data_IF_123591208756
#
_entry.id   IF_123591208756
#
_cell.length_a   1.000
_cell.length_b   1.000
_cell.length_c   1.000
_cell.angle_alpha   90.00
_cell.angle_beta   90.00
_cell.angle_gamma   90.00
#
_symmetry.space_group_name_H-M   'P 1'
#
loop_
_entity.id
_entity.type
_entity.pdbx_description
1 polymer ?
#
# COMPACT_ATOMS: atom_id res chain seq x y z
N UNK A 1 -57.61 76.02 -77.97
CA UNK A 1 -57.13 76.90 -79.31
C UNK A 1 -56.77 78.23 -78.60
N UNK A 2 -55.84 79.26 -79.58
CA UNK A 2 -54.51 79.10 -79.22
C UNK A 2 -53.87 80.13 -79.00
N UNK A 3 -52.49 80.50 -77.89
CA UNK A 3 -51.79 81.49 -78.16
C UNK A 3 -51.82 83.11 -77.49
N UNK A 4 -51.09 83.58 -77.17
CA UNK A 4 -49.98 83.73 -78.09
C UNK A 4 -48.21 84.35 -77.30
N UNK A 5 -47.29 84.05 -77.76
CA UNK A 5 -46.29 84.65 -78.10
C UNK A 5 -45.83 85.85 -78.06
N UNK A 6 -45.17 86.69 -77.17
CA UNK A 6 -44.47 87.52 -77.02
C UNK A 6 -43.38 87.89 -76.26
N UNK A 7 -41.76 88.16 -76.21
CA UNK A 7 -41.52 88.96 -77.01
C UNK A 7 -40.16 89.13 -75.13
N UNK A 8 -38.84 89.45 -75.80
CA UNK A 8 -37.38 88.98 -74.98
C UNK A 8 -36.94 90.63 -74.28
N UNK A 9 -36.94 90.65 -72.93
CA UNK A 9 -36.05 91.54 -72.76
C UNK A 9 -35.29 91.43 -71.38
N UNK A 10 -33.69 90.63 -71.55
CA UNK A 10 -32.86 90.76 -71.09
C UNK A 10 -32.58 91.82 -70.08
N UNK A 11 -32.89 91.46 -68.76
CA UNK A 11 -32.55 92.28 -67.54
C UNK A 11 -31.18 91.53 -66.86
N UNK A 12 -30.60 92.62 -66.49
CA UNK A 12 -29.46 92.23 -65.66
C UNK A 12 -29.32 91.58 -64.36
N UNK A 13 -28.42 90.85 -64.15
CA UNK A 13 -28.14 89.90 -62.50
C UNK A 13 -28.06 90.82 -61.42
N UNK A 14 -28.50 91.68 -60.77
CA UNK A 14 -29.40 91.94 -59.24
C UNK A 14 -28.68 91.58 -58.26
N UNK A 15 -27.00 91.37 -57.95
CA UNK A 15 -26.50 90.74 -56.80
C UNK A 15 -27.78 91.02 -55.14
N UNK A 16 -28.40 90.25 -55.03
CA UNK A 16 -28.95 90.32 -53.67
C UNK A 16 -27.31 89.92 -52.40
N UNK A 17 -26.74 90.72 -52.25
CA UNK A 17 -25.58 90.60 -51.11
C UNK A 17 -26.80 91.30 -50.10
N UNK A 18 -27.42 90.99 -49.25
CA UNK A 18 -27.79 90.89 -48.20
C UNK A 18 -26.61 90.01 -47.22
N UNK A 19 -24.99 90.47 -47.56
CA UNK A 19 -24.46 90.23 -46.59
C UNK A 19 -24.42 90.51 -44.74
N UNK A 20 -24.95 89.84 -44.22
CA UNK A 20 -24.82 89.85 -42.61
C UNK A 20 -23.64 90.22 -42.34
N UNK A 21 -23.56 91.89 -41.98
CA UNK A 21 -22.34 92.24 -41.71
C UNK A 21 -22.02 91.60 -40.23
N UNK A 22 -20.93 90.45 -40.43
CA UNK A 22 -20.55 90.29 -38.75
C UNK A 22 -20.19 91.80 -37.45
N UNK A 23 -19.79 92.49 -37.99
CA UNK A 23 -20.39 93.95 -37.16
C UNK A 23 -21.69 94.11 -36.45
N UNK A 24 -23.10 93.68 -37.44
CA UNK A 24 -24.06 94.34 -37.68
C UNK A 24 -24.61 93.31 -36.28
N UNK A 25 -24.39 92.14 -36.08
CA UNK A 25 -24.51 91.17 -34.80
C UNK A 25 -23.79 91.79 -33.80
N UNK A 26 -22.93 92.15 -33.80
CA UNK A 26 -21.43 92.53 -32.36
C UNK A 26 -22.73 93.90 -32.63
N UNK A 27 -22.96 94.89 -32.74
CA UNK A 27 -23.45 95.58 -32.71
C UNK A 27 -24.71 95.77 -31.99
N UNK A 28 -25.89 94.54 -32.22
CA UNK A 28 -27.20 94.38 -31.43
C UNK A 28 -26.61 93.81 -29.73
N UNK A 29 -25.41 92.89 -30.18
CA UNK A 29 -25.36 92.39 -28.67
C UNK A 29 -24.02 93.65 -27.68
N UNK A 30 -24.47 94.42 -28.02
CA UNK A 30 -23.13 95.53 -27.48
C UNK A 30 -23.80 96.50 -27.30
N UNK A 31 -25.29 97.15 -27.69
CA UNK A 31 -26.38 97.21 -27.39
C UNK A 31 -27.01 96.80 -26.28
N UNK A 32 -27.10 95.92 -25.64
CA UNK A 32 -28.11 95.08 -25.10
C UNK A 32 -27.38 94.35 -24.22
N UNK A 33 -25.81 94.09 -24.13
CA UNK A 33 -24.76 93.53 -23.12
C UNK A 33 -25.38 93.81 -21.57
N UNK A 34 -26.46 94.69 -21.10
CA UNK A 34 -26.76 95.02 -19.45
C UNK A 34 -28.41 93.62 -19.24
N UNK A 35 -28.69 93.73 -20.42
CA UNK A 35 -29.55 92.76 -20.72
C UNK A 35 -29.66 91.46 -20.51
N UNK A 36 -28.26 91.04 -21.53
CA UNK A 36 -27.53 89.67 -21.60
C UNK A 36 -27.20 89.51 -20.36
N UNK A 37 -26.20 90.21 -19.74
CA UNK A 37 -25.45 89.91 -18.42
C UNK A 37 -26.31 90.23 -17.44
N UNK A 38 -27.56 91.01 -17.05
CA UNK A 38 -28.42 90.83 -15.76
C UNK A 38 -29.40 89.50 -16.04
N UNK A 39 -29.90 89.31 -16.91
CA UNK A 39 -30.77 87.98 -17.57
C UNK A 39 -29.92 86.52 -17.04
N UNK A 40 -28.62 86.40 -17.53
CA UNK A 40 -27.78 85.87 -17.13
C UNK A 40 -27.55 85.40 -15.80
N UNK A 41 -27.66 86.45 -15.42
CA UNK A 41 -27.21 86.40 -13.77
C UNK A 41 -28.77 86.44 -13.30
N UNK A 42 -29.62 86.77 -13.41
CA UNK A 42 -30.69 86.08 -12.84
C UNK A 42 -31.42 84.92 -13.36
N UNK A 43 -31.13 84.10 -14.59
CA UNK A 43 -31.35 82.48 -14.25
C UNK A 43 -30.18 82.20 -13.29
N UNK A 44 -28.63 82.33 -13.62
CA UNK A 44 -27.76 81.58 -12.63
C UNK A 44 -28.67 81.68 -11.16
N UNK A 45 -28.84 83.06 -10.94
CA UNK A 45 -29.50 83.01 -9.12
C UNK A 45 -30.78 82.06 -8.86
N UNK A 46 -31.69 82.46 -9.77
CA UNK A 46 -32.88 81.63 -10.30
C UNK A 46 -32.08 79.89 -9.89
N UNK A 47 -31.39 79.35 -10.55
CA UNK A 47 -31.17 77.85 -10.60
C UNK A 47 -30.28 77.71 -9.35
N UNK A 48 -29.76 78.44 -8.41
CA UNK A 48 -29.25 78.39 -7.32
C UNK A 48 -30.52 78.62 -6.18
N UNK A 49 -31.01 79.34 -5.89
CA UNK A 49 -32.42 79.18 -4.97
C UNK A 49 -32.92 77.74 -5.12
N UNK A 50 -33.32 77.63 -6.55
CA UNK A 50 -33.96 76.05 -6.61
C UNK A 50 -33.32 75.31 -5.82
N UNK A 51 -31.78 74.98 -6.45
CA UNK A 51 -30.97 73.99 -5.91
C UNK A 51 -30.40 74.00 -4.61
N UNK A 52 -30.77 74.90 -3.72
CA UNK A 52 -30.41 74.89 -2.09
C UNK A 52 -31.79 74.48 -1.30
N UNK A 53 -32.96 74.56 -2.03
CA UNK A 53 -34.78 74.25 -1.75
C UNK A 53 -34.26 72.35 -1.87
N UNK A 54 -33.62 72.09 -2.99
CA UNK A 54 -33.71 70.39 -3.77
C UNK A 54 -33.30 69.77 -2.17
N UNK A 55 -33.71 68.63 -1.96
CA UNK A 55 -33.56 67.82 -0.56
C UNK A 55 -32.03 67.32 -0.87
N UNK A 56 -31.00 67.32 -0.20
CA UNK A 56 -29.79 66.82 -0.38
C UNK A 56 -29.76 65.22 -0.72
N UNK A 57 -29.23 64.56 -1.54
CA UNK A 57 -29.64 63.00 -1.72
C UNK A 57 -27.92 62.60 -1.34
N UNK A 58 -27.50 61.54 -0.68
CA UNK A 58 -26.28 61.25 -0.39
C UNK A 58 -26.29 60.05 -0.81
N UNK A 59 -25.21 59.49 -1.35
CA UNK A 59 -24.93 57.97 -1.98
C UNK A 59 -24.37 56.98 -0.57
N UNK A 60 -25.42 55.96 -0.44
CA UNK A 60 -25.10 55.14 -0.06
C UNK A 60 -24.27 54.19 -0.51
N UNK A 61 -23.00 53.36 0.06
CA UNK A 61 -22.14 52.67 -0.77
C UNK A 61 -21.42 51.26 0.33
N UNK A 62 -21.66 49.67 -0.19
CA UNK A 62 -21.04 48.94 0.24
C UNK A 62 -20.22 48.44 -0.84
N UNK A 63 -19.43 47.77 -0.26
CA UNK A 63 -18.35 46.64 -1.02
C UNK A 63 -18.12 45.22 -1.19
N UNK A 64 -18.71 44.40 -2.25
CA UNK A 64 -19.29 42.84 -2.06
C UNK A 64 -17.94 42.20 -3.14
N UNK A 65 -17.32 41.39 -2.79
CA UNK A 65 -16.71 40.10 -3.61
C UNK A 65 -17.51 39.10 -3.53
N UNK A 66 -17.79 38.23 -4.99
CA UNK A 66 -17.93 37.11 -5.31
C UNK A 66 -17.44 36.38 -4.28
N UNK A 67 -18.54 34.79 -4.00
CA UNK A 67 -17.80 33.66 -3.05
C UNK A 67 -16.81 33.40 -4.10
N UNK A 68 -16.70 31.92 -3.14
CA UNK A 68 -15.42 30.89 -3.77
C UNK A 68 -16.29 29.67 -4.13
N UNK A 69 -16.35 29.25 -5.53
CA UNK A 69 -17.53 27.86 -5.41
C UNK A 69 -16.33 26.67 -5.34
N UNK A 70 -15.19 26.86 -6.15
CA UNK A 70 -14.20 26.11 -6.63
C UNK A 70 -12.85 26.12 -6.68
N UNK A 71 -11.41 25.84 -6.34
CA UNK A 71 -10.33 26.06 -6.39
C UNK A 71 -9.88 24.68 -7.30
N UNK A 72 -9.63 24.90 -8.65
CA UNK A 72 -9.26 23.80 -9.68
C UNK A 72 -7.44 23.77 -8.94
N UNK A 73 -6.77 22.53 -9.61
CA UNK A 73 -5.31 21.77 -9.41
C UNK A 73 -4.56 23.19 -9.66
N UNK A 74 -5.04 23.90 -10.46
CA UNK A 74 -3.80 24.85 -11.32
C UNK A 74 -3.92 26.26 -10.20
N UNK A 75 -4.54 26.26 -9.44
CA UNK A 75 -4.78 27.79 -8.55
C UNK A 75 -5.96 28.42 -8.81
N UNK A 76 -6.98 27.99 -9.93
CA UNK A 76 -7.92 28.90 -10.41
C UNK A 76 -9.18 28.79 -10.15
N UNK A 77 -9.63 29.94 -9.67
CA UNK A 77 -10.87 30.63 -8.75
C UNK A 77 -11.72 30.38 -9.55
N UNK A 78 -13.00 29.46 -9.49
CA UNK A 78 -14.45 29.46 -9.51
C UNK A 78 -15.22 30.34 -8.86
N UNK A 79 -15.90 31.48 -8.98
CA UNK A 79 -16.59 32.17 -8.09
C UNK A 79 -18.01 31.76 -8.04
N UNK A 80 -18.60 32.01 -6.95
CA UNK A 80 -19.78 31.70 -6.86
C UNK A 80 -20.72 32.61 -6.91
N UNK A 81 -21.10 32.92 -8.03
CA UNK A 81 -21.78 33.95 -8.67
C UNK A 81 -20.51 34.93 -9.53
N UNK A 82 -20.61 35.00 -10.75
CA UNK A 82 -20.16 35.63 -11.30
C UNK A 82 -20.31 37.41 -11.15
N UNK A 83 -19.22 38.18 -11.03
CA UNK A 83 -19.78 39.68 -11.21
C UNK A 83 -20.85 39.83 -11.38
N UNK A 84 -20.85 39.76 -12.43
CA UNK A 84 -21.56 40.02 -13.98
C UNK A 84 -23.42 39.59 -13.16
N UNK A 85 -23.34 38.33 -12.57
CA UNK A 85 -24.52 37.18 -12.36
C UNK A 85 -24.99 38.42 -10.92
N UNK A 86 -24.14 39.14 -9.96
CA UNK A 86 -24.36 39.55 -8.67
C UNK A 86 -24.79 41.05 -9.11
N UNK A 87 -24.19 41.35 -10.25
CA UNK A 87 -24.86 42.45 -10.35
C UNK A 87 -26.30 42.42 -11.05
N UNK A 88 -26.49 41.29 -12.21
CA UNK A 88 -27.75 41.67 -12.71
C UNK A 88 -28.64 41.10 -11.64
N UNK A 89 -28.36 40.17 -10.60
CA UNK A 89 -29.45 39.84 -9.66
C UNK A 89 -29.75 41.02 -8.74
N UNK A 90 -29.02 42.00 -8.52
CA UNK A 90 -28.97 42.99 -7.82
C UNK A 90 -29.82 44.19 -8.51
N UNK A 91 -29.52 44.72 -9.80
CA UNK A 91 -30.10 45.79 -10.60
C UNK A 91 -31.62 44.88 -11.46
N UNK A 92 -31.54 43.70 -11.23
CA UNK A 92 -32.85 43.36 -11.34
C UNK A 92 -34.19 43.74 -10.19
N UNK A 93 -34.11 44.22 -9.26
CA UNK A 93 -34.55 44.09 -7.97
C UNK A 93 -35.28 42.60 -7.45
N UNK A 94 -34.55 41.69 -7.66
CA UNK A 94 -34.77 40.32 -7.01
C UNK A 94 -34.72 40.18 -5.69
N UNK A 95 -34.43 41.08 -4.53
CA UNK A 95 -34.66 41.23 -3.31
C UNK A 95 -35.80 42.51 -2.80
N UNK A 96 -36.04 43.07 -3.78
CA UNK A 96 -36.71 44.77 -3.14
C UNK A 96 -38.02 44.20 -2.67
N UNK A 97 -38.79 43.35 -2.77
CA UNK A 97 -40.19 42.64 -2.28
C UNK A 97 -39.89 42.39 -0.97
N UNK A 98 -38.26 41.86 -0.91
CA UNK A 98 -37.65 41.13 0.83
C UNK A 98 -37.50 42.46 1.71
N UNK A 99 -36.64 43.24 0.82
CA UNK A 99 -36.13 44.11 1.66
C UNK A 99 -37.25 45.08 2.14
N UNK A 100 -37.82 45.83 1.18
CA UNK A 100 -39.32 46.57 1.77
C UNK A 100 -40.08 45.74 2.78
N UNK A 101 -40.29 44.72 3.06
CA UNK A 101 -40.91 44.15 4.01
C UNK A 101 -40.69 44.21 5.41
N UNK A 102 -38.90 44.27 5.38
CA UNK A 102 -37.93 43.77 6.27
C UNK A 102 -37.53 45.45 6.68
N UNK A 103 -37.76 45.99 6.61
CA UNK A 103 -37.54 47.85 6.44
C UNK A 103 -38.70 47.89 7.87
N UNK A 104 -37.65 48.39 9.34
CA UNK A 104 -38.68 48.79 10.66
C UNK A 104 -38.73 50.07 10.65
N UNK A 105 -39.76 50.71 9.94
CA UNK A 105 -40.36 52.08 9.62
C UNK A 105 -40.80 52.67 11.26
N UNK A 106 -39.68 53.42 11.57
CA UNK A 106 -39.74 54.26 13.24
C UNK A 106 -40.72 55.27 12.85
N UNK A 107 -40.46 56.59 11.82
CA UNK A 107 -41.03 57.49 11.87
C UNK A 107 -42.53 57.52 10.07
N UNK A 108 -43.71 57.83 10.23
CA UNK A 108 -44.43 58.14 9.07
C UNK A 108 -43.49 58.40 7.70
N UNK A 109 -42.42 58.26 7.01
CA UNK A 109 -41.93 58.49 6.12
C UNK A 109 -42.55 57.43 5.01
N UNK A 110 -42.65 57.68 4.04
CA UNK A 110 -42.94 57.16 2.81
C UNK A 110 -42.24 56.09 2.12
N UNK A 111 -42.39 54.74 2.02
CA UNK A 111 -41.24 54.08 1.94
C UNK A 111 -41.06 54.07 -0.17
N UNK A 112 -40.02 54.13 -0.63
CA UNK A 112 -39.97 54.13 -2.23
C UNK A 112 -40.62 53.15 -2.48
N UNK A 113 -41.17 53.11 -3.67
CA UNK A 113 -41.81 52.47 -4.56
C UNK A 113 -41.07 51.08 -5.43
N UNK A 114 -39.91 51.91 -5.71
CA UNK A 114 -38.70 51.01 -6.40
C UNK A 114 -37.27 51.20 -5.49
N UNK A 115 -36.62 49.90 -5.96
CA UNK A 115 -35.00 50.03 -4.99
C UNK A 115 -33.94 50.23 -6.43
N UNK A 116 -33.79 51.62 -6.90
CA UNK A 116 -32.36 51.99 -7.84
C UNK A 116 -31.31 51.89 -7.33
N UNK A 117 -30.67 50.42 -7.37
CA UNK A 117 -28.97 50.50 -7.29
C UNK A 117 -28.66 50.36 -7.89
N UNK A 118 -27.63 51.35 -8.16
CA UNK A 118 -26.49 51.54 -9.35
C UNK A 118 -24.78 50.41 -8.61
N UNK A 119 -24.84 49.00 -9.66
CA UNK A 119 -23.94 48.61 -9.46
C UNK A 119 -22.66 48.70 -10.52
N UNK A 120 -21.12 49.03 -9.95
CA UNK A 120 -20.46 49.32 -10.86
C UNK A 120 -19.19 48.05 -10.41
N UNK A 121 -18.50 47.77 -11.62
CA UNK A 121 -17.33 46.63 -11.57
C UNK A 121 -16.20 47.40 -11.35
N UNK A 122 -15.13 47.30 -10.27
CA UNK A 122 -14.07 47.69 -9.53
C UNK A 122 -12.44 46.86 -10.28
N UNK A 123 -12.29 46.99 -11.61
CA UNK A 123 -11.51 46.32 -12.34
C UNK A 123 -10.05 46.92 -11.99
N UNK A 124 -10.30 48.58 -11.33
CA UNK A 124 -8.73 48.86 -11.49
C UNK A 124 -8.35 49.29 -9.86
N UNK A 125 -9.06 48.01 -9.06
CA UNK A 125 -8.41 48.32 -7.47
C UNK A 125 -7.66 47.17 -6.94
N UNK A 126 -7.43 47.04 -5.90
CA UNK A 126 -7.11 46.08 -5.05
C UNK A 126 -8.03 44.58 -5.04
N UNK A 127 -9.26 44.98 -5.63
CA UNK A 127 -10.02 43.87 -6.01
C UNK A 127 -10.67 43.80 -7.27
N UNK A 128 -10.43 43.33 -7.97
CA UNK A 128 -10.47 43.76 -9.25
C UNK A 128 -12.12 42.92 -9.62
N UNK A 129 -12.38 42.17 -8.73
CA UNK A 129 -13.85 41.13 -9.32
C UNK A 129 -14.51 41.93 -7.59
N UNK A 130 -14.46 42.53 -7.19
CA UNK A 130 -15.00 43.41 -6.38
C UNK A 130 -16.02 43.97 -7.08
N UNK A 131 -17.64 44.44 -6.65
CA UNK A 131 -18.95 45.48 -6.87
C UNK A 131 -18.51 46.27 -5.77
N UNK A 132 -19.17 47.30 -6.30
CA UNK A 132 -19.65 48.77 -5.91
C UNK A 132 -20.84 49.12 -5.84
N UNK A 133 -22.10 48.36 -4.65
CA UNK A 133 -23.90 48.95 -4.90
C UNK A 133 -23.18 50.22 -4.05
N UNK A 134 -24.54 51.16 -5.25
CA UNK A 134 -24.77 52.62 -4.52
C UNK A 134 -26.24 52.92 -4.17
N UNK A 135 -27.10 53.31 -3.54
CA UNK A 135 -27.86 53.81 -3.71
C UNK A 135 -28.58 54.72 -2.88
N UNK A 136 -28.98 56.11 -3.75
CA UNK A 136 -28.96 57.46 -3.71
C UNK A 136 -30.43 57.55 -2.90
N UNK A 137 -30.31 58.16 -1.71
CA UNK A 137 -31.29 59.00 -1.36
C UNK A 137 -30.93 59.63 -0.49
N UNK A 138 -32.52 60.54 0.24
CA UNK A 138 -32.03 61.70 1.10
C UNK A 138 -32.19 61.24 2.74
N UNK A 139 -33.13 59.80 2.84
CA UNK A 139 -33.20 59.79 4.09
C UNK A 139 -31.59 58.42 4.38
N UNK A 140 -30.84 59.20 5.08
CA UNK A 140 -29.82 58.05 5.03
C UNK A 140 -29.66 56.83 5.79
N UNK A 141 -30.40 56.85 7.14
CA UNK A 141 -30.90 56.14 7.88
C UNK A 141 -31.37 54.80 7.00
N UNK A 142 -32.46 54.89 6.21
CA UNK A 142 -33.05 54.25 5.34
C UNK A 142 -31.95 53.65 4.37
N UNK A 143 -31.49 54.09 3.93
CA UNK A 143 -29.93 53.95 2.65
C UNK A 143 -29.38 53.12 3.51
N UNK A 144 -28.91 52.71 4.85
CA UNK A 144 -27.96 52.30 5.55
C UNK A 144 -28.77 50.97 6.00
N UNK A 145 -29.95 51.34 6.03
CA UNK A 145 -31.03 49.87 6.69
C UNK A 145 -31.06 49.14 5.32
N UNK A 146 -31.28 49.88 3.59
CA UNK A 146 -31.67 48.98 2.52
C UNK A 146 -30.60 48.11 2.55
N UNK A 147 -29.34 48.67 2.24
CA UNK A 147 -27.81 48.11 1.70
C UNK A 147 -27.55 47.22 3.07
N UNK A 148 -27.71 47.31 3.75
CA UNK A 148 -27.82 45.91 5.01
C UNK A 148 -28.83 44.85 4.75
N UNK A 149 -29.90 45.30 5.01
CA UNK A 149 -30.43 44.57 4.21
C UNK A 149 -30.40 42.94 2.72
N UNK A 150 -29.63 44.36 1.92
CA UNK A 150 -29.38 43.61 0.15
C UNK A 150 -28.16 42.46 1.11
N UNK A 151 -27.50 43.41 1.36
CA UNK A 151 -26.15 42.58 1.99
C UNK A 151 -26.52 41.23 2.62
N UNK A 152 -27.71 40.89 3.80
CA UNK A 152 -28.10 40.05 4.19
C UNK A 152 -29.03 38.96 3.44
N UNK A 153 -29.66 39.73 2.65
CA UNK A 153 -30.53 38.64 1.75
C UNK A 153 -29.49 38.37 0.48
N UNK A 154 -28.59 38.65 -0.14
CA UNK A 154 -27.28 38.27 -0.73
C UNK A 154 -26.45 37.26 0.07
N UNK A 155 -26.25 37.42 0.91
CA UNK A 155 -25.47 36.35 1.61
C UNK A 155 -26.12 35.13 2.11
N UNK A 156 -27.30 35.32 2.49
CA UNK A 156 -28.54 34.01 2.71
C UNK A 156 -28.72 33.43 1.60
N UNK A 157 -28.65 33.81 0.84
CA UNK A 157 -29.24 33.56 -0.88
C UNK A 157 -27.80 32.68 -1.03
N UNK A 158 -26.52 32.86 -0.89
CA UNK A 158 -24.92 32.39 -1.46
C UNK A 158 -24.75 31.30 -0.17
N UNK A 159 -24.72 31.55 0.82
CA UNK A 159 -24.85 30.91 2.10
C UNK A 159 -25.65 29.52 1.94
N UNK A 160 -26.67 29.44 1.25
CA UNK A 160 -27.71 28.22 1.42
C UNK A 160 -26.58 27.24 0.02
N UNK A 161 -26.25 27.92 -0.93
CA UNK A 161 -25.24 27.28 -2.05
C UNK A 161 -24.24 26.38 -1.42
N UNK A 162 -23.24 27.80 -0.67
CA UNK A 162 -22.38 27.17 0.03
C UNK A 162 -22.51 25.97 0.89
N UNK A 163 -23.55 26.08 1.65
CA UNK A 163 -24.04 24.40 2.14
C UNK A 163 -24.17 23.07 1.75
N UNK A 164 -24.89 23.82 0.77
CA UNK A 164 -24.95 22.87 -0.45
C UNK A 164 -23.82 21.92 -1.38
N UNK A 165 -22.91 22.88 -1.67
CA UNK A 165 -21.78 22.62 -2.27
C UNK A 165 -20.76 21.77 -1.14
N UNK A 166 -20.86 22.14 0.28
CA UNK A 166 -20.30 21.58 1.24
C UNK A 166 -20.30 20.10 1.65
N UNK A 167 -22.37 19.86 1.67
CA UNK A 167 -22.80 18.70 1.76
C UNK A 167 -22.19 17.37 0.57
N UNK A 168 -22.28 18.21 -0.44
CA UNK A 168 -21.71 17.05 -1.52
C UNK A 168 -20.02 16.76 -1.58
N UNK A 169 -19.46 17.67 -1.24
CA UNK A 169 -18.03 17.30 -0.48
C UNK A 169 -18.10 16.13 0.78
N UNK A 170 -18.83 16.51 1.57
CA UNK A 170 -18.79 15.63 2.79
C UNK A 170 -19.65 14.21 2.27
N UNK A 171 -20.33 14.26 1.34
CA UNK A 171 -20.91 12.77 0.52
C UNK A 171 -19.79 12.22 -0.19
N UNK A 172 -19.05 12.64 -0.58
CA UNK A 172 -18.24 12.32 -1.83
C UNK A 172 -16.93 12.04 -0.83
N UNK A 173 -16.69 12.23 0.13
CA UNK A 173 -15.63 12.32 1.50
C UNK A 173 -15.91 10.69 2.14
N UNK A 174 -17.13 10.54 2.39
CA UNK A 174 -17.56 9.56 3.15
C UNK A 174 -17.71 8.23 2.51
N UNK A 175 -18.06 8.64 0.90
CA UNK A 175 -18.12 7.43 -0.28
C UNK A 175 -16.46 6.66 -0.15
N UNK A 176 -16.06 7.97 -0.22
CA UNK A 176 -14.31 7.35 -0.31
C UNK A 176 -13.59 6.58 0.97
N UNK A 177 -14.08 7.38 2.51
CA UNK A 177 -13.68 7.36 3.76
C UNK A 177 -14.10 5.68 3.83
N UNK A 178 -15.45 5.26 3.25
CA UNK A 178 -15.91 3.86 3.31
C UNK A 178 -15.23 2.80 2.84
N UNK A 179 -14.60 3.00 1.24
CA UNK A 179 -13.93 2.55 0.30
C UNK A 179 -12.51 2.32 0.94
N UNK A 180 -11.63 3.24 1.40
CA UNK A 180 -10.40 3.43 2.30
C UNK A 180 -10.93 2.03 3.44
N UNK A 181 -11.51 2.66 4.14
CA UNK A 181 -11.66 1.04 5.38
C UNK A 181 -12.25 -0.26 4.57
N UNK A 182 -13.04 -0.36 3.51
CA UNK A 182 -12.73 -1.48 2.82
C UNK A 182 -11.27 -2.44 2.54
N UNK A 183 -10.45 -1.10 1.70
CA UNK A 183 -9.31 -1.69 1.34
C UNK A 183 -8.51 -2.12 2.85
N UNK A 184 -8.56 -1.34 3.98
CA UNK A 184 -7.26 -1.32 4.94
C UNK A 184 -8.45 -2.99 5.85
N UNK A 185 -9.84 -3.41 5.75
CA UNK A 185 -9.58 -4.30 6.09
C UNK A 185 -9.53 -5.98 5.21
N UNK A 186 -9.08 -5.53 3.86
CA UNK A 186 -8.28 -6.30 2.94
C UNK A 186 -7.19 -6.58 3.39
N UNK A 187 -6.52 -5.64 3.50
CA UNK A 187 -5.10 -5.48 3.59
C UNK A 187 -5.14 -6.59 5.57
N UNK A 188 -5.55 -6.37 5.57
CA UNK A 188 -6.00 -6.61 7.21
C UNK A 188 -6.19 -8.56 7.32
N UNK A 189 -6.76 -8.33 6.70
CA UNK A 189 -7.50 -10.19 6.10
C UNK A 189 -6.51 -10.84 5.51
N UNK A 190 -5.06 -10.08 4.59
CA UNK A 190 -4.21 -10.50 3.99
C UNK A 190 -3.43 -10.71 4.96
N UNK A 191 -2.71 -9.90 5.72
CA UNK A 191 -1.96 -10.15 6.92
C UNK A 191 -2.26 -11.35 7.77
N UNK A 192 -3.47 -11.00 7.98
CA UNK A 192 -4.07 -12.29 8.69
C UNK A 192 -3.94 -14.02 8.01
N UNK A 193 -4.15 -13.79 6.91
CA UNK A 193 -4.16 -15.10 5.99
C UNK A 193 -2.35 -15.54 5.98
N UNK A 194 -1.66 -14.52 5.74
CA UNK A 194 -0.38 -15.07 5.98
C UNK A 194 0.17 -15.42 7.16
N UNK A 195 -0.31 -14.72 8.09
CA UNK A 195 0.19 -15.18 9.48
C UNK A 195 -0.04 -16.70 9.84
N UNK A 196 -1.17 -17.34 9.16
CA UNK A 196 -1.85 -17.79 9.52
C UNK A 196 -1.31 -19.50 8.85
N UNK A 197 -1.29 -19.48 7.68
CA UNK A 197 -0.39 -19.64 6.89
C UNK A 197 0.89 -20.59 7.40
N UNK A 198 1.72 -19.29 7.57
CA UNK A 198 3.59 -19.39 8.27
C UNK A 198 3.15 -20.61 9.37
N UNK A 199 2.27 -20.09 10.28
CA UNK A 199 1.69 -21.16 11.46
C UNK A 199 1.71 -22.10 11.08
N UNK A 200 0.76 -22.44 10.01
CA UNK A 200 0.61 -23.79 9.30
C UNK A 200 1.82 -25.22 8.81
N UNK A 201 2.48 -23.91 8.16
CA UNK A 201 3.51 -24.43 7.69
C UNK A 201 4.53 -25.20 8.55
N UNK A 202 4.80 -23.91 9.91
CA UNK A 202 5.79 -24.35 11.03
C UNK A 202 5.33 -25.48 11.62
N UNK A 203 4.12 -25.36 11.91
CA UNK A 203 3.29 -27.05 12.37
C UNK A 203 3.60 -27.96 11.72
N UNK A 204 3.11 -27.81 10.60
CA UNK A 204 3.36 -29.08 9.77
C UNK A 204 5.04 -29.52 9.60
N UNK A 205 6.31 -28.49 9.27
CA UNK A 205 7.58 -28.79 9.18
C UNK A 205 7.96 -29.56 10.78
N UNK A 206 7.22 -28.78 11.86
CA UNK A 206 7.86 -29.63 13.22
C UNK A 206 7.44 -31.38 13.11
N UNK A 207 6.03 -31.58 12.98
CA UNK A 207 5.64 -32.85 12.25
C UNK A 207 6.85 -33.27 11.56
N UNK A 208 7.09 -33.09 10.58
CA UNK A 208 8.01 -33.92 9.89
C UNK A 208 9.35 -33.86 10.67
N UNK A 209 9.56 -33.04 11.29
CA UNK A 209 10.73 -33.07 11.99
C UNK A 209 10.65 -34.35 13.08
N UNK A 210 10.21 -33.96 13.59
CA UNK A 210 9.53 -35.31 15.21
C UNK A 210 9.56 -36.87 13.95
N UNK A 211 8.90 -36.99 13.25
CA UNK A 211 9.19 -38.13 12.07
C UNK A 211 10.25 -38.42 12.30
N UNK A 212 11.32 -37.17 11.44
CA UNK A 212 12.72 -37.53 11.29
C UNK A 212 13.60 -38.13 12.84
N UNK A 213 13.21 -37.55 13.83
CA UNK A 213 13.41 -37.92 15.09
C UNK A 213 13.16 -39.11 15.29
N UNK A 214 12.29 -39.78 15.01
CA UNK A 214 12.01 -40.50 15.59
C UNK A 214 12.39 -42.42 14.89
N UNK A 215 12.64 -42.30 13.56
CA UNK A 215 12.91 -42.72 12.83
C UNK A 215 14.68 -42.87 12.92
N UNK A 216 15.52 -41.34 13.04
CA UNK A 216 16.66 -41.82 13.25
C UNK A 216 16.88 -42.22 14.91
N UNK A 217 16.27 -42.15 15.90
CA UNK A 217 16.08 -43.02 16.81
C UNK A 217 15.94 -44.38 17.01
N UNK A 218 14.92 -44.63 15.76
CA UNK A 218 14.88 -46.15 15.56
C UNK A 218 15.62 -46.92 14.53
N UNK A 219 16.85 -46.37 13.99
CA UNK A 219 17.96 -46.54 13.43
C UNK A 219 19.34 -46.70 14.77
N UNK A 220 19.53 -46.17 15.03
CA UNK A 220 20.62 -45.91 16.45
C UNK A 220 20.18 -47.39 17.25
N UNK A 221 19.07 -47.20 18.14
CA UNK A 221 18.71 -48.63 18.49
C UNK A 221 18.81 -49.77 18.16
N UNK A 222 18.49 -49.80 16.82
CA UNK A 222 18.62 -50.87 16.11
C UNK A 222 20.61 -51.02 15.48
N UNK A 223 20.45 -50.07 15.43
CA UNK A 223 22.80 -50.34 15.52
C UNK A 223 23.26 -50.99 16.50
N UNK A 224 22.83 -50.32 18.01
CA UNK A 224 22.76 -50.63 19.46
C UNK A 224 22.70 -52.21 19.61
N UNK A 225 21.48 -52.69 19.20
CA UNK A 225 21.33 -53.70 19.44
C UNK A 225 21.88 -55.20 18.06
N UNK A 226 22.24 -54.46 17.14
CA UNK A 226 22.91 -55.30 16.54
C UNK A 226 24.32 -55.91 16.98
N UNK A 227 25.53 -54.38 17.12
CA UNK A 227 26.34 -54.32 18.23
C UNK A 227 26.56 -55.18 19.30
N UNK A 228 25.21 -55.50 19.99
CA UNK A 228 25.33 -56.37 21.37
C UNK A 228 25.09 -57.98 20.91
N UNK A 229 24.26 -58.03 19.74
CA UNK A 229 23.94 -59.38 19.09
C UNK A 229 25.58 -59.53 18.74
N UNK A 230 26.10 -59.56 17.98
CA UNK A 230 27.27 -59.38 17.11
C UNK A 230 28.38 -59.61 18.47
N UNK A 231 28.40 -59.04 19.43
CA UNK A 231 29.42 -59.17 20.43
C UNK A 231 29.20 -60.47 20.91
N UNK A 232 27.80 -60.73 21.49
CA UNK A 232 27.66 -61.81 21.94
C UNK A 232 27.88 -63.30 20.85
N UNK A 233 27.61 -63.01 19.60
CA UNK A 233 28.15 -64.01 18.94
C UNK A 233 29.49 -64.29 18.54
N UNK A 234 30.38 -63.30 18.71
CA UNK A 234 32.22 -63.08 19.04
C UNK A 234 32.51 -63.80 19.82
N UNK A 235 32.07 -63.29 21.46
CA UNK A 235 32.48 -64.06 22.45
C UNK A 235 32.50 -65.73 22.52
N UNK A 236 30.92 -66.28 22.21
CA UNK A 236 30.67 -67.56 22.05
C UNK A 236 31.87 -68.14 20.89
N UNK A 237 32.03 -67.78 19.86
CA UNK A 237 32.93 -67.76 18.69
C UNK A 237 34.84 -68.14 19.46
N UNK A 238 34.88 -66.91 20.21
CA UNK A 238 35.99 -67.00 20.85
C UNK A 238 36.14 -68.24 21.78
N UNK A 239 35.39 -68.37 22.90
CA UNK A 239 35.17 -69.61 24.00
C UNK A 239 35.09 -70.66 22.89
N UNK A 240 34.68 -70.91 21.81
CA UNK A 240 34.85 -72.54 21.12
C UNK A 240 36.04 -72.47 20.23
N UNK A 241 36.95 -71.61 20.01
CA UNK A 241 38.26 -71.24 19.85
C UNK A 241 38.96 -71.68 20.87
N UNK A 242 38.76 -71.27 22.21
CA UNK A 242 39.87 -71.78 23.22
C UNK A 242 39.60 -73.61 23.25
N UNK A 243 38.73 -73.68 23.88
CA UNK A 243 38.10 -75.01 23.53
C UNK A 243 38.80 -76.30 22.22
N UNK A 244 38.83 -75.48 21.43
CA UNK A 244 39.78 -76.37 20.24
C UNK A 244 41.00 -76.29 20.78
N UNK A 245 41.38 -75.23 20.62
CA UNK A 245 43.11 -75.07 21.48
C UNK A 245 42.92 -76.09 22.54
N UNK A 246 42.34 -76.43 23.54
CA UNK A 246 42.37 -77.48 24.45
C UNK A 246 42.36 -78.73 24.20
N UNK A 247 41.78 -79.20 22.84
CA UNK A 247 41.48 -80.83 22.62
C UNK A 247 42.42 -80.95 21.54
N UNK A 248 43.35 -79.69 20.69
CA UNK A 248 44.56 -79.95 19.82
C UNK A 248 45.61 -80.31 20.81
N UNK A 249 45.40 -79.93 21.96
CA UNK A 249 46.86 -79.99 23.60
C UNK A 249 46.51 -81.53 23.64
N UNK A 250 45.39 -81.51 24.03
CA UNK A 250 45.06 -83.26 24.25
C UNK A 250 45.60 -84.44 23.20
N UNK A 251 45.27 -84.07 21.85
CA UNK A 251 45.62 -84.71 20.93
C UNK A 251 46.88 -84.75 20.60
N UNK A 252 47.89 -83.64 20.95
CA UNK A 252 49.43 -83.83 21.01
C UNK A 252 49.86 -84.78 22.07
N UNK A 253 49.50 -84.66 23.31
CA UNK A 253 50.38 -85.53 24.69
C UNK A 253 49.18 -87.15 24.24
N UNK A 254 48.26 -87.22 23.99
CA UNK A 254 47.84 -88.53 23.01
C UNK A 254 48.78 -89.22 22.17
N UNK A 255 49.45 -88.49 20.92
CA UNK A 255 50.13 -88.94 20.26
C UNK A 255 51.33 -89.15 20.22
N UNK A 256 52.01 -88.05 21.39
CA UNK A 256 53.02 -88.29 22.00
C UNK A 256 53.20 -89.69 22.83
N UNK A 257 52.15 -89.93 23.44
CA UNK A 257 52.24 -91.16 24.69
C UNK A 257 52.06 -92.64 23.68
N UNK A 258 51.36 -92.40 22.05
CA UNK A 258 50.99 -93.55 21.39
C UNK A 258 52.63 -93.86 21.05
N UNK A 259 53.12 -92.56 20.33
CA UNK A 259 54.56 -92.70 20.12
C UNK A 259 55.45 -93.76 21.17
N UNK A 260 55.57 -93.51 22.12
CA UNK A 260 55.82 -94.16 23.40
C UNK A 260 55.63 -95.95 23.29
N UNK A 261 54.06 -95.99 23.94
CA UNK A 261 53.63 -96.71 23.84
C UNK A 261 54.32 -97.97 22.19
N UNK A 262 54.27 -97.41 21.14
CA UNK A 262 54.78 -97.48 19.91
C UNK A 262 56.14 -98.74 20.14
N UNK A 263 57.06 -97.22 20.86
CA UNK A 263 58.13 -98.01 20.54
C UNK A 263 58.77 -99.03 21.83
N UNK A 264 57.92 -98.99 22.67
CA UNK A 264 57.83 -100.25 24.17
C UNK A 264 57.17 -101.45 22.96
N UNK A 265 56.36 -100.96 21.80
CA UNK A 265 55.90 -102.48 21.12
C UNK A 265 57.06 -103.26 20.60
N UNK A 266 58.12 -102.19 19.99
CA UNK A 266 59.43 -102.67 19.18
C UNK A 266 59.99 -103.54 20.10
N UNK A 267 60.33 -102.65 20.99
CA UNK A 267 61.52 -102.89 21.87
C UNK A 267 61.14 -104.73 22.42
N UNK A 268 60.07 -104.89 22.83
CA UNK A 268 59.24 -105.86 23.67
C UNK A 268 59.34 -106.97 22.06
N UNK A 269 58.81 -106.87 21.25
CA UNK A 269 58.94 -107.48 20.10
C UNK A 269 60.22 -108.05 19.87
N UNK A 270 61.24 -107.02 19.85
CA UNK A 270 62.60 -107.89 18.92
C UNK A 270 63.76 -108.17 20.34
N UNK A 271 63.28 -107.65 21.48
CA UNK A 271 63.62 -108.89 22.66
C UNK A 271 63.23 -110.31 22.31
N UNK A 272 61.92 -110.51 22.07
CA UNK A 272 61.15 -111.58 22.03
C UNK A 272 61.51 -112.30 21.22
N UNK A 273 62.10 -111.90 19.87
CA UNK A 273 62.81 -112.24 18.79
C UNK A 273 63.90 -113.21 18.90
N UNK A 274 64.66 -111.94 20.01
CA UNK A 274 66.34 -112.02 20.23
C UNK A 274 66.12 -113.88 21.45
N UNK A 275 65.00 -113.98 22.11
CA UNK A 275 64.54 -114.48 23.04
C UNK A 275 64.52 -116.58 22.11
N UNK A 276 63.51 -115.99 21.51
CA UNK A 276 63.07 -117.19 20.49
C UNK A 276 64.64 -117.73 19.52
N UNK A 277 65.39 -116.99 19.32
CA UNK A 277 66.77 -116.84 18.74
C UNK A 277 67.66 -117.64 19.84
N UNK A 278 67.37 -117.59 20.98
CA UNK A 278 68.85 -117.74 21.83
C UNK A 278 67.90 -119.34 22.44
N UNK A 279 66.82 -118.83 22.43
CA UNK A 279 66.27 -120.62 22.54
C UNK A 279 66.75 -121.05 21.56
N UNK A 280 66.60 -121.14 20.73
CA UNK A 280 66.63 -122.28 19.01
C UNK A 280 68.04 -122.75 19.07
N UNK A 281 69.06 -121.33 19.82
CA UNK A 281 70.59 -122.16 19.77
C UNK A 281 70.59 -122.86 21.07
N UNK A 282 69.92 -122.58 21.77
CA UNK A 282 70.65 -123.31 23.00
C UNK A 282 69.43 -124.84 22.70
N UNK A 283 68.03 -125.34 21.99
CA UNK A 283 68.05 -126.35 21.55
C UNK A 283 68.59 -127.19 20.92
N UNK A 284 69.60 -126.68 19.90
CA UNK A 284 70.09 -126.98 18.74
C UNK A 284 71.71 -127.54 19.22
N UNK A 285 72.02 -127.31 20.03
CA UNK A 285 74.05 -127.36 21.21
C UNK A 285 73.35 -128.55 22.31
N UNK A 286 72.54 -129.03 22.54
CA UNK A 286 72.41 -129.98 23.41
C UNK A 286 71.68 -131.87 22.63
N UNK A 287 72.76 -132.76 23.37
CA UNK A 287 72.36 -134.39 22.52
C UNK A 287 72.17 -134.96 23.73
N UNK A 288 71.87 -134.21 24.97
CA UNK A 288 71.11 -135.49 26.08
C UNK A 288 70.17 -134.50 26.66
N UNK A 289 68.66 -135.75 26.72
CA UNK A 289 66.93 -134.94 27.35
C UNK A 289 66.93 -134.37 28.07
N UNK A 290 67.75 -133.59 29.36
CA UNK A 290 67.48 -133.24 30.19
C UNK A 290 67.69 -132.02 31.01
N UNK A 291 67.60 -131.06 29.91
CA UNK A 291 67.51 -129.77 30.83
C UNK A 291 65.58 -128.81 30.33
N UNK A 292 64.71 -129.57 30.94
CA UNK A 292 63.25 -129.07 30.53
C UNK A 292 63.41 -127.72 31.10
N UNK A 293 64.09 -127.22 32.67
CA UNK A 293 63.67 -126.02 33.42
C UNK A 293 63.95 -124.46 32.64
N UNK A 294 65.14 -124.65 31.70
CA UNK A 294 65.53 -123.55 30.89
C UNK A 294 64.35 -123.39 29.70
N UNK A 295 64.63 -124.39 28.68
CA UNK A 295 63.09 -124.02 28.19
C UNK A 295 61.76 -123.85 28.22
N UNK A 296 61.15 -124.21 29.59
CA UNK A 296 60.15 -123.73 30.34
C UNK A 296 59.82 -122.41 30.98
N UNK A 297 61.56 -122.19 31.35
CA UNK A 297 62.05 -120.47 31.71
C UNK A 297 61.67 -119.43 30.33
N UNK A 298 62.26 -120.24 29.02
CA UNK A 298 62.36 -118.87 28.28
C UNK A 298 60.84 -119.02 27.81
N UNK A 299 60.16 -120.26 27.40
CA UNK A 299 58.85 -120.15 27.13
C UNK A 299 57.69 -119.05 28.39
N UNK A 300 58.30 -119.37 29.47
CA UNK A 300 57.30 -118.56 30.57
C UNK A 300 57.80 -116.96 29.84
N UNK A 301 58.91 -116.58 29.77
CA UNK A 301 59.64 -114.88 29.70
C UNK A 301 58.97 -114.70 28.23
N UNK A 302 59.24 -115.62 26.87
CA UNK A 302 58.15 -115.12 25.72
C UNK A 302 56.43 -115.10 26.13
N UNK A 303 55.93 -116.14 26.71
CA UNK A 303 54.68 -115.79 26.84
C UNK A 303 53.97 -114.77 27.90
N UNK A 304 55.01 -114.03 28.70
CA UNK A 304 55.07 -112.83 29.52
C UNK A 304 55.11 -111.76 28.34
N UNK A 305 56.57 -111.78 27.42
CA UNK A 305 56.41 -110.91 26.67
C UNK A 305 54.84 -110.41 25.37
N UNK A 306 54.08 -111.72 24.84
CA UNK A 306 53.38 -111.72 24.26
C UNK A 306 52.25 -111.43 25.13
N UNK A 307 52.06 -111.48 26.01
CA UNK A 307 51.02 -111.08 26.76
C UNK A 307 50.85 -109.60 27.19
N UNK A 308 52.43 -108.85 27.19
CA UNK A 308 52.60 -107.75 27.82
C UNK A 308 52.02 -107.14 26.16
N UNK A 309 53.05 -107.74 25.14
CA UNK A 309 52.62 -107.34 24.53
C UNK A 309 51.01 -106.84 23.38
N UNK A 310 50.29 -108.19 23.54
CA UNK A 310 48.88 -107.64 23.73
C UNK A 310 48.08 -106.88 24.39
N UNK A 311 49.18 -106.61 25.72
CA UNK A 311 48.24 -105.35 26.49
C UNK A 311 48.48 -103.46 25.69
N UNK A 312 49.97 -103.95 25.77
CA UNK A 312 50.75 -102.32 24.29
C UNK A 312 49.68 -102.29 23.30
N UNK A 313 49.26 -103.80 22.80
CA UNK A 313 48.87 -103.14 21.45
C UNK A 313 47.13 -102.77 21.67
N UNK A 314 46.60 -102.90 22.17
CA UNK A 314 45.28 -103.05 23.19
C UNK A 314 45.20 -101.12 23.33
N UNK A 315 46.44 -101.07 24.43
CA UNK A 315 46.52 -99.53 24.60
C UNK A 315 46.52 -98.92 23.41
N UNK A 316 47.22 -99.24 22.83
CA UNK A 316 47.70 -98.45 21.42
C UNK A 316 46.17 -98.22 20.37
N UNK A 317 45.56 -99.16 20.46
CA UNK A 317 44.46 -99.16 19.82
C UNK A 317 43.37 -98.41 20.59
N UNK A 318 43.50 -98.65 21.92
CA UNK A 318 42.47 -97.37 22.56
C UNK A 318 42.91 -95.89 22.67
N UNK A 319 44.40 -95.26 22.47
CA UNK A 319 44.71 -93.82 22.69
C UNK A 319 44.44 -93.73 20.94
N UNK A 320 44.79 -94.53 20.10
CA UNK A 320 44.19 -93.93 18.65
C UNK A 320 42.68 -93.73 18.65
N UNK A 321 41.86 -94.61 19.32
CA UNK A 321 40.18 -94.19 19.09
C UNK A 321 40.41 -93.03 20.12
N UNK A 322 40.65 -92.45 20.95
CA UNK A 322 40.53 -91.17 21.46
C UNK A 322 41.05 -90.08 21.03
N UNK A 323 42.30 -90.14 20.77
CA UNK A 323 42.81 -89.02 19.26
C UNK A 323 41.19 -88.95 17.93
N UNK A 324 40.84 -89.83 17.63
CA UNK A 324 40.36 -89.90 16.59
C UNK A 324 38.80 -89.64 17.01
N UNK A 325 38.18 -89.35 18.71
CA UNK A 325 37.24 -89.03 19.11
C UNK A 325 37.40 -87.69 18.89
N UNK A 326 38.46 -87.28 19.48
CA UNK A 326 38.59 -85.70 19.92
C UNK A 326 38.89 -84.89 18.73
N UNK A 327 39.42 -85.64 17.40
CA UNK A 327 39.80 -84.81 15.75
C UNK A 327 37.86 -84.74 15.41
N UNK A 328 37.36 -85.62 15.23
CA UNK A 328 35.69 -85.55 15.58
C UNK A 328 34.94 -84.56 16.43
N UNK A 329 35.28 -84.11 17.42
CA UNK A 329 34.93 -83.35 18.41
C UNK A 329 34.83 -82.08 17.95
N UNK A 330 36.50 -81.45 17.43
CA UNK A 330 37.14 -80.11 17.17
C UNK A 330 36.01 -80.26 15.71
N UNK A 331 35.95 -81.32 14.95
CA UNK A 331 35.46 -80.95 13.64
C UNK A 331 33.97 -80.43 14.24
N UNK A 332 33.30 -80.87 14.91
CA UNK A 332 31.95 -80.76 15.28
C UNK A 332 31.90 -78.74 16.02
N UNK A 333 33.15 -78.42 16.54
CA UNK A 333 33.31 -77.22 16.84
C UNK A 333 33.24 -76.18 16.29
N UNK A 334 34.45 -76.66 15.04
CA UNK A 334 34.20 -76.12 13.58
C UNK A 334 33.19 -75.52 13.27
N UNK A 335 32.34 -76.78 13.00
CA UNK A 335 31.27 -76.49 12.22
C UNK A 335 29.85 -75.21 13.06
N UNK A 336 29.95 -75.52 14.08
CA UNK A 336 29.42 -74.83 15.80
C UNK A 336 29.66 -73.36 15.19
N UNK A 337 30.70 -72.87 15.06
CA UNK A 337 31.43 -71.73 14.37
C UNK A 337 31.70 -71.42 12.73
N UNK A 338 31.05 -72.18 12.23
CA UNK A 338 30.71 -71.83 10.36
C UNK A 338 29.06 -71.38 10.91
N UNK A 339 28.02 -71.81 11.81
CA UNK A 339 26.66 -71.82 11.90
C UNK A 339 26.64 -70.04 12.49
N UNK A 340 27.33 -70.11 13.84
CA UNK A 340 27.53 -69.05 14.38
C UNK A 340 28.19 -67.66 13.29
N UNK A 341 29.02 -67.66 12.15
CA UNK A 341 29.55 -66.49 11.38
C UNK A 341 28.30 -66.59 10.70
N UNK A 342 27.38 -67.28 9.65
CA UNK A 342 26.34 -67.62 9.11
C UNK A 342 25.28 -66.78 10.03
N UNK A 343 25.11 -66.87 11.03
CA UNK A 343 24.43 -65.88 12.09
C UNK A 343 24.40 -64.89 11.91
N UNK A 344 25.78 -64.33 12.48
CA UNK A 344 26.35 -62.85 12.47
C UNK A 344 25.90 -62.21 11.65
N UNK A 345 26.37 -63.13 10.11
CA UNK A 345 26.13 -62.67 9.04
C UNK A 345 24.46 -62.07 8.60
N UNK A 346 23.91 -62.83 8.93
CA UNK A 346 22.57 -62.51 8.91
C UNK A 346 21.83 -61.57 9.49
N UNK A 347 22.05 -61.41 10.89
CA UNK A 347 22.07 -60.39 11.70
C UNK A 347 22.16 -59.07 10.94
N UNK A 348 23.70 -58.74 10.51
CA UNK A 348 24.03 -57.48 10.25
C UNK A 348 23.23 -56.96 8.92
N UNK A 349 23.02 -57.81 7.86
CA UNK A 349 22.21 -57.92 6.57
C UNK A 349 20.89 -57.76 7.04
N UNK A 350 20.24 -58.07 8.02
CA UNK A 350 18.77 -57.55 8.41
C UNK A 350 18.84 -56.11 8.86
N UNK A 351 20.01 -55.75 9.24
CA UNK A 351 20.15 -54.66 10.17
C UNK A 351 20.33 -53.68 9.52
N UNK A 352 21.03 -54.20 8.56
CA UNK A 352 21.31 -53.10 7.31
C UNK A 352 19.66 -52.51 6.45
N UNK A 353 19.37 -53.51 5.72
CA UNK A 353 17.70 -53.54 5.44
C UNK A 353 16.56 -52.82 6.17
N UNK A 354 16.87 -52.83 6.94
CA UNK A 354 16.13 -51.84 8.24
C UNK A 354 16.54 -50.60 7.94
N UNK A 355 17.74 -50.70 7.88
CA UNK A 355 18.19 -48.80 8.18
C UNK A 355 18.26 -48.21 6.81
N UNK A 356 17.81 -48.92 6.05
CA UNK A 356 18.22 -48.74 4.39
C UNK A 356 16.24 -47.85 3.89
N UNK A 357 15.80 -48.85 4.62
CA UNK A 357 14.50 -48.22 4.68
C UNK A 357 13.91 -47.62 5.81
N UNK A 358 14.78 -47.23 6.38
CA UNK A 358 14.10 -46.00 7.86
C UNK A 358 14.87 -44.66 7.04
N UNK A 359 15.95 -44.67 6.34
CA UNK A 359 16.66 -43.86 5.80
C UNK A 359 15.76 -43.37 4.40
N UNK A 360 15.25 -44.20 3.74
CA UNK A 360 14.34 -44.02 3.23
C UNK A 360 13.58 -43.12 3.14
N UNK A 361 12.52 -43.44 4.10
CA UNK A 361 11.43 -42.55 5.17
C UNK A 361 12.30 -41.40 5.69
N UNK A 362 13.14 -41.34 5.87
CA UNK A 362 13.79 -40.00 6.34
C UNK A 362 14.07 -39.05 5.21
N UNK A 363 14.46 -39.67 3.98
CA UNK A 363 14.69 -38.55 2.89
C UNK A 363 13.35 -38.08 2.21
N UNK A 364 12.70 -39.37 2.26
CA UNK A 364 10.98 -38.35 2.19
C UNK A 364 10.53 -37.44 2.90
N UNK A 365 10.53 -37.96 4.57
CA UNK A 365 10.15 -36.61 4.88
C UNK A 365 10.89 -35.19 4.66
N UNK A 366 12.20 -34.69 4.52
CA UNK A 366 12.78 -34.07 3.73
C UNK A 366 12.91 -33.57 2.93
N UNK A 367 12.20 -34.14 1.59
CA UNK A 367 11.81 -33.59 0.47
C UNK A 367 10.22 -33.21 0.61
N UNK A 368 9.44 -33.91 1.61
CA UNK A 368 8.15 -33.23 2.09
C UNK A 368 8.43 -31.90 2.23
N UNK A 369 9.27 -31.98 3.50
CA UNK A 369 9.39 -30.20 4.57
C UNK A 369 10.07 -29.15 3.25
N UNK A 370 10.96 -29.64 2.62
CA UNK A 370 11.17 -29.10 1.32
C UNK A 370 9.99 -28.28 0.46
N UNK A 371 9.23 -29.59 -0.08
CA UNK A 371 8.26 -28.95 -0.92
C UNK A 371 7.11 -28.13 0.07
N UNK A 372 7.00 -28.20 0.91
CA UNK A 372 6.44 -27.43 1.94
C UNK A 372 6.53 -25.78 2.30
N UNK A 373 8.11 -25.65 2.49
CA UNK A 373 8.75 -24.38 2.46
C UNK A 373 8.47 -23.55 0.99
N UNK A 374 8.73 -24.60 -0.51
CA UNK A 374 8.61 -24.05 -1.28
C UNK A 374 7.42 -23.35 -1.87
N UNK A 375 6.27 -23.94 -1.25
CA UNK A 375 5.04 -24.11 -1.66
C UNK A 375 4.41 -22.32 -0.50
N UNK A 376 4.75 -22.56 0.94
CA UNK A 376 4.74 -21.96 1.77
C UNK A 376 5.42 -20.30 1.03
N UNK A 377 6.82 -19.98 0.88
CA UNK A 377 7.44 -18.91 0.43
C UNK A 377 7.13 -18.44 -1.27
N UNK A 378 5.94 -18.94 -1.79
CA UNK A 378 5.60 -18.51 -3.25
C UNK A 378 4.28 -17.85 -2.59
N UNK A 379 3.65 -18.93 -1.81
CA UNK A 379 2.06 -17.96 -1.35
C UNK A 379 2.21 -16.80 -0.22
N UNK A 380 3.28 -16.81 0.49
CA UNK A 380 3.64 -15.22 1.18
C UNK A 380 4.49 -14.46 0.29
N UNK A 381 4.94 -14.70 -0.95
CA UNK A 381 5.35 -13.62 -1.81
C UNK A 381 4.40 -12.86 -2.82
N UNK A 382 3.37 -14.21 -3.21
CA UNK A 382 2.21 -13.84 -3.49
C UNK A 382 1.16 -12.92 -2.55
N UNK A 383 0.87 -12.90 -1.41
CA UNK A 383 0.36 -12.37 -0.43
C UNK A 383 0.72 -10.78 -0.16
N UNK A 384 2.13 -10.73 -0.48
CA UNK A 384 2.53 -9.66 -0.05
C UNK A 384 2.98 -8.89 -1.52
N UNK A 385 2.81 -9.15 -2.48
CA UNK A 385 2.39 -8.47 -3.80
C UNK A 385 0.80 -7.77 -3.54
N UNK A 386 0.25 -8.63 -3.23
CA UNK A 386 -1.62 -8.36 -3.47
C UNK A 386 -1.29 -7.12 -2.14
N UNK A 387 -0.54 -7.27 -0.97
CA UNK A 387 -0.57 -6.46 0.00
C UNK A 387 0.10 -4.66 -0.10
N UNK A 388 1.21 -5.09 -1.09
CA UNK A 388 1.66 -3.71 -1.63
C UNK A 388 0.63 -3.24 -2.92
N UNK A 389 -0.35 -3.80 -3.54
CA UNK A 389 -1.03 -3.07 -4.48
C UNK A 389 -2.24 -2.76 -3.98
N UNK A 390 -3.07 -2.86 -2.85
CA UNK A 390 -4.06 -2.88 -1.44
C UNK A 390 -3.48 -1.57 -0.81
N UNK A 391 -2.42 -1.19 -0.63
CA UNK A 391 -1.48 -0.12 0.01
C UNK A 391 -1.33 0.95 -0.68
N UNK A 392 -0.65 0.80 -2.24
CA UNK A 392 -0.57 1.91 -3.65
C UNK A 392 -2.42 1.83 -3.50
N UNK A 393 -3.41 1.74 -3.73
CA UNK A 393 -4.66 1.54 -3.76
C UNK A 393 -5.27 2.82 -2.56
N UNK A 394 -4.59 2.65 -1.33
CA UNK A 394 -4.92 2.86 -0.19
C UNK A 394 -4.81 4.26 -0.21
N UNK A 395 -3.34 4.11 -0.15
CA UNK A 395 -2.62 5.76 -0.78
C UNK A 395 -3.18 6.97 -1.66
N UNK A 396 -4.24 6.38 -3.04
CA UNK A 396 -4.27 7.03 -3.65
C UNK A 396 -5.95 7.57 -3.43
N UNK A 397 -6.56 6.37 -2.84
CA UNK A 397 -7.87 7.38 -1.89
C UNK A 397 -7.70 7.98 -0.71
N UNK A 398 -6.62 7.77 -0.05
CA UNK A 398 -6.05 8.85 0.88
C UNK A 398 -5.74 10.52 0.35
N UNK A 399 -5.39 10.50 -0.77
CA UNK A 399 -4.77 11.94 -1.49
C UNK A 399 -6.47 12.42 -1.84
N UNK A 400 -7.25 11.46 -2.72
CA UNK A 400 -8.24 11.76 -3.19
C UNK A 400 -9.55 12.01 -2.35
N UNK A 401 -9.22 12.33 -1.20
CA UNK A 401 -9.69 12.39 0.36
C UNK A 401 -9.32 13.75 0.86
N UNK A 402 -8.15 13.83 0.38
CA UNK A 402 -7.32 15.02 0.93
C UNK A 402 -7.08 16.31 0.05
N UNK A 403 -7.95 15.71 -1.29
CA UNK A 403 -7.89 16.81 -2.43
C UNK A 403 -9.53 17.57 -2.22
N UNK A 404 -10.10 16.43 -2.06
CA UNK A 404 -11.86 16.53 -1.49
C UNK A 404 -11.64 17.13 -0.17
N UNK A 405 -11.24 17.58 0.83
CA UNK A 405 -11.19 18.48 1.89
C UNK A 405 -10.57 19.67 1.70
N UNK A 406 -9.31 19.67 0.65
CA UNK A 406 -8.78 21.24 0.33
C UNK A 406 -9.89 21.55 -0.30
N UNK A 407 -11.12 21.13 -1.43
CA UNK A 407 -11.66 22.21 -2.56
C UNK A 407 -13.10 22.25 -1.14
N UNK A 408 -13.52 21.07 -0.39
CA UNK A 408 -14.20 22.10 1.00
C UNK A 408 -14.20 23.45 1.40
N UNK A 409 -12.73 23.08 2.26
CA UNK A 409 -12.43 24.33 2.99
C UNK A 409 -12.54 25.88 2.02
N UNK A 410 -12.21 25.59 0.84
CA UNK A 410 -11.92 26.78 -0.08
C UNK A 410 -13.55 27.11 -0.56
N UNK A 411 -14.26 26.28 -0.29
CA UNK A 411 -15.71 27.27 -0.39
C UNK A 411 -16.27 27.99 0.60
N UNK A 412 -16.42 29.53 -0.26
CA UNK A 412 -17.00 30.75 0.65
C UNK A 412 -18.08 31.50 0.25
N UNK A 413 -18.63 31.90 1.14
CA UNK A 413 -19.98 32.73 0.58
C UNK A 413 -19.52 34.46 0.03
N UNK A 414 -20.67 34.70 -0.51
CA UNK A 414 -20.34 36.45 -1.09
C UNK A 414 -19.53 37.13 0.42
N UNK A 415 -18.15 38.00 0.43
CA UNK A 415 -17.97 38.70 0.92
C UNK A 415 -18.37 40.10 0.75
N UNK A 416 -18.66 41.06 2.17
CA UNK A 416 -18.95 42.38 2.40
C UNK A 416 -16.77 42.76 2.62
N UNK A 417 -16.36 43.22 1.94
CA UNK A 417 -15.62 44.20 1.85
C UNK A 417 -15.67 45.49 2.34
N UNK A 418 -16.68 46.16 2.24
CA UNK A 418 -17.08 47.67 2.93
C UNK A 418 -18.16 47.50 3.33
N UNK A 419 -18.57 47.41 4.87
CA UNK A 419 -20.23 47.26 4.89
C UNK A 419 -21.00 49.18 4.81
N UNK A 420 -22.32 49.13 4.27
CA UNK A 420 -22.90 50.20 3.85
C UNK A 420 -22.12 51.60 4.94
N UNK A 421 -22.06 52.74 3.67
CA UNK A 421 -21.70 54.05 4.22
C UNK A 421 -22.01 54.99 3.60
N UNK A 422 -22.54 56.16 4.05
CA UNK A 422 -22.61 57.28 3.40
C UNK A 422 -21.70 58.25 2.85
N UNK A 423 -21.44 58.77 1.52
CA UNK A 423 -20.56 59.18 0.51
C UNK A 423 -20.69 60.65 1.92
N UNK A 424 -19.27 61.30 1.99
CA UNK A 424 -18.45 62.59 2.99
C UNK A 424 -19.88 63.68 2.52
N UNK A 425 -19.93 63.84 1.04
CA UNK A 425 -20.71 65.23 0.66
C UNK A 425 -22.11 64.74 -0.34
N UNK A 426 -23.51 65.54 -0.08
CA UNK A 426 -24.19 64.71 -1.00
C UNK A 426 -23.73 64.93 -2.49
N UNK A 427 -24.37 64.08 -3.70
CA UNK A 427 -24.08 63.72 -4.35
C UNK A 427 -25.39 64.44 -5.41
N UNK A 428 -26.67 65.19 -4.97
CA UNK A 428 -27.41 65.68 -5.78
C UNK A 428 -27.70 67.06 -4.31
N UNK A 429 -28.62 68.21 -5.29
CA UNK A 429 -28.34 69.01 -6.37
C UNK A 429 -26.76 69.00 -6.37
N UNK A 430 -26.50 69.28 -8.11
CA UNK A 430 -24.92 69.33 -8.33
C UNK A 430 -25.04 71.15 -8.05
N UNK A 431 -24.94 71.66 -7.24
CA UNK A 431 -25.10 72.99 -6.92
C UNK A 431 -24.40 74.05 -8.57
N UNK A 432 -23.04 73.31 -8.10
CA UNK A 432 -22.32 74.31 -9.31
C UNK A 432 -22.73 73.70 -10.48
N UNK A 433 -22.79 72.50 -10.63
CA UNK A 433 -22.75 72.68 -12.27
C UNK A 433 -24.30 72.83 -13.05
N UNK A 434 -25.47 72.86 -11.84
CA UNK A 434 -26.71 73.68 -12.23
C UNK A 434 -26.47 74.70 -12.65
N UNK A 435 -26.22 75.87 -11.40
CA UNK A 435 -25.80 77.18 -11.65
C UNK A 435 -25.34 77.83 -13.06
N UNK A 436 -23.99 76.76 -13.71
CA UNK A 436 -23.22 76.92 -14.76
C UNK A 436 -23.94 76.86 -15.51
N UNK A 437 -25.05 75.59 -16.11
CA UNK A 437 -25.67 75.40 -17.10
C UNK A 437 -26.64 76.30 -17.14
N UNK A 438 -27.55 76.51 -16.09
CA UNK A 438 -28.38 77.73 -15.62
C UNK A 438 -27.99 79.37 -16.72
N UNK A 439 -26.57 79.32 -16.04
CA UNK A 439 -25.36 80.88 -16.64
C UNK A 439 -25.69 80.53 -18.08
N UNK A 440 -25.16 79.58 -19.13
CA UNK A 440 -24.80 79.17 -20.10
C UNK A 440 -26.52 79.47 -20.89
N UNK A 441 -26.94 78.89 -20.13
CA UNK A 441 -29.08 78.44 -21.17
C UNK A 441 -29.23 79.82 -21.29
N UNK A 442 -29.15 80.32 -20.06
CA UNK A 442 -29.64 81.79 -20.17
C UNK A 442 -29.05 82.77 -20.68
N UNK A 443 -27.57 83.00 -20.61
CA UNK A 443 -26.75 83.78 -21.80
C UNK A 443 -27.26 83.23 -23.09
N UNK A 444 -27.49 81.99 -23.66
CA UNK A 444 -28.09 82.14 -24.56
C UNK A 444 -29.64 82.28 -24.97
N UNK A 445 -30.54 82.32 -23.85
CA UNK A 445 -31.54 82.66 -24.08
C UNK A 445 -31.88 84.51 -24.38
N UNK A 446 -31.11 85.17 -23.77
CA UNK A 446 -30.72 86.92 -23.37
C UNK A 446 -30.30 87.45 -24.46
N UNK A 447 -29.42 86.25 -25.22
CA UNK A 447 -28.67 86.71 -26.32
C UNK A 447 -29.75 86.71 -27.34
N UNK A 448 -30.50 85.27 -27.71
CA UNK A 448 -31.84 85.52 -28.80
C UNK A 448 -32.84 86.46 -28.43
N UNK A 449 -33.61 86.90 -26.84
CA UNK A 449 -34.07 88.04 -26.83
C UNK A 449 -33.44 89.45 -26.97
N UNK A 450 -32.43 89.66 -26.90
CA UNK A 450 -31.68 91.04 -27.48
C UNK A 450 -31.86 91.07 -29.05
N UNK A 451 -31.62 90.03 -29.57
CA UNK A 451 -31.74 89.75 -31.11
C UNK A 451 -33.16 90.37 -31.70
N UNK A 452 -34.20 89.62 -30.93
CA UNK A 452 -35.28 89.67 -31.16
C UNK A 452 -36.03 90.81 -30.61
N UNK A 453 -35.65 91.59 -29.70
CA UNK A 453 -36.07 92.96 -29.53
C UNK A 453 -35.73 94.00 -30.21
N UNK A 454 -34.44 93.67 -30.95
CA UNK A 454 -33.57 94.58 -31.70
C UNK A 454 -34.50 94.53 -32.86
N UNK A 455 -34.68 93.44 -33.55
CA UNK A 455 -35.42 92.92 -34.85
C UNK A 455 -37.38 93.61 -34.61
N UNK A 456 -37.65 93.23 -33.67
CA UNK A 456 -38.95 94.03 -33.56
C UNK A 456 -38.58 95.50 -33.70
N UNK A 457 -37.92 96.25 -32.72
CA UNK A 457 -37.75 97.61 -32.60
C UNK A 457 -37.09 98.15 -33.90
N UNK A 458 -36.72 97.37 -34.66
CA UNK A 458 -36.51 98.30 -36.06
C UNK A 458 -37.04 98.16 -37.01
N UNK A 459 -38.44 97.20 -36.89
CA UNK A 459 -39.74 97.18 -37.83
C UNK A 459 -40.56 97.66 -37.30
N UNK A 460 -40.66 98.96 -35.82
CA UNK A 460 -41.54 99.61 -35.55
C UNK A 460 -41.10 100.74 -35.87
N UNK A 461 -40.19 101.16 -35.90
CA UNK A 461 -40.08 102.50 -36.63
C UNK A 461 -40.08 102.65 -37.92
N UNK A 462 -40.35 102.00 -38.77
CA UNK A 462 -40.69 101.70 -40.12
C UNK A 462 -42.22 102.13 -40.74
N UNK A 463 -42.97 102.30 -39.16
CA UNK A 463 -44.58 102.75 -39.59
C UNK A 463 -44.97 103.34 -38.97
N UNK A 464 -44.06 104.48 -38.93
CA UNK A 464 -44.63 106.16 -38.71
C UNK A 464 -44.10 107.30 -40.01
#
# INVERSE_FOLDING_TARGET
MPGPQSEIELHPYETYQDEIELIDLLNVLWKWKYLILIGTVAFAALAAVISFNMAKVYSIRTVLAPGIAKVDEDSKITYLGSTQEIKTLIESGGFDAKILKEIKVQDKKELPELLEFNVTTQKNTKDPNSLKVEYQTSDIDLGLQILTLLNDALRQKFDKVVAYLKEEYKIQIGEKASTLSKVSEKISKARSDMATLMAQSRSDISRMEAKIVEKNASINSGESERETQTEKIANSISNINAQIKGKELQINNLENRLSDIRNEIVRIRDNTDLLINERNKFLSSQKDGNNILASVMYTNTMQQNITYLNTLQSSAVNVNGQIYGERVAIQNLKNSIKDLESQKTNVIKQNEYKKESLLSDVNDYESQISSIKERADAAVKSLEARIASLESEKKYISEEIRNLNFKENYVQSIQILQPPKKSLNPVKPKIKLNILLAAVVGLFLTIFAAFFIEYISKHKDDTV
#
